data_IF_680200132443
#
_entry.id   IF_680200132443
#
_cell.length_a   1.000
_cell.length_b   1.000
_cell.length_c   1.000
_cell.angle_alpha   90.00
_cell.angle_beta   90.00
_cell.angle_gamma   90.00
#
_symmetry.space_group_name_H-M   'P 1'
#
loop_
_entity.id
_entity.type
_entity.pdbx_description
1 polymer ?
#
# COMPACT_ATOMS: atom_id res chain seq x y z
N UNK A 1 9.70 10.88 -29.25
CA UNK A 1 8.98 9.97 -28.77
C UNK A 1 9.62 9.10 -27.97
N UNK A 2 9.94 8.49 -28.53
CA UNK A 2 10.98 7.31 -27.69
C UNK A 2 11.69 7.50 -26.80
N UNK A 3 12.27 8.58 -26.62
CA UNK A 3 13.35 9.18 -25.35
C UNK A 3 12.32 9.19 -24.28
N UNK A 4 10.84 9.52 -24.17
CA UNK A 4 9.92 9.75 -23.12
C UNK A 4 9.98 7.91 -22.30
N UNK A 5 10.60 7.11 -22.95
CA UNK A 5 10.24 5.70 -22.77
C UNK A 5 11.73 5.18 -22.46
N UNK A 6 12.88 6.26 -22.64
CA UNK A 6 14.24 6.13 -22.07
C UNK A 6 13.85 7.09 -21.08
N UNK A 7 13.01 7.77 -20.53
CA UNK A 7 12.99 8.46 -19.05
C UNK A 7 12.10 8.27 -18.31
N UNK A 8 11.39 6.69 -18.38
CA UNK A 8 10.50 6.17 -16.97
C UNK A 8 9.06 6.83 -17.39
N UNK A 9 8.96 7.76 -18.63
CA UNK A 9 7.50 7.85 -18.66
C UNK A 9 6.65 6.85 -18.90
N UNK A 10 5.36 6.37 -18.34
CA UNK A 10 4.80 4.99 -18.32
C UNK A 10 3.03 5.92 -18.60
N UNK A 11 3.05 6.68 -18.72
CA UNK A 11 1.31 7.43 -19.58
C UNK A 11 1.75 8.95 -19.71
N UNK A 12 1.13 9.38 -20.83
CA UNK A 12 0.84 10.72 -21.65
C UNK A 12 -0.44 10.80 -21.38
N UNK A 13 -0.95 12.42 -21.23
CA UNK A 13 -2.38 12.46 -21.36
C UNK A 13 -1.65 14.19 -22.15
N UNK A 14 -2.44 14.06 -23.68
CA UNK A 14 -2.89 14.92 -24.40
C UNK A 14 -4.27 16.57 -23.72
N UNK A 15 -3.38 17.47 -23.43
CA UNK A 15 -4.69 18.56 -23.60
C UNK A 15 -4.66 19.68 -24.43
N UNK A 16 -5.90 20.05 -24.34
CA UNK A 16 -6.24 20.56 -25.73
C UNK A 16 -7.09 19.36 -26.83
N UNK A 17 -7.60 20.83 -28.09
CA UNK A 17 -8.20 19.91 -28.65
C UNK A 17 -8.24 19.22 -29.58
N UNK A 18 -8.61 18.09 -30.04
CA UNK A 18 -7.99 16.97 -31.35
C UNK A 18 -7.17 15.80 -30.33
N UNK A 19 -6.98 14.89 -30.63
CA UNK A 19 -6.05 13.86 -30.54
C UNK A 19 -4.65 13.47 -31.70
N UNK A 20 -3.65 14.61 -32.07
CA UNK A 20 -3.34 14.27 -32.81
C UNK A 20 -1.88 13.37 -32.30
N UNK A 21 -1.56 14.10 -31.03
CA UNK A 21 -0.38 13.50 -29.70
C UNK A 21 -0.83 12.08 -29.85
N UNK A 22 -1.72 12.04 -29.33
CA UNK A 22 -2.38 10.92 -28.64
C UNK A 22 -2.17 9.74 -29.30
N UNK A 23 -2.34 10.02 -31.01
CA UNK A 23 -2.44 9.36 -31.89
C UNK A 23 -1.27 9.04 -32.85
N UNK A 24 -0.30 9.81 -32.48
CA UNK A 24 0.83 9.68 -32.77
C UNK A 24 2.15 9.01 -31.49
N UNK A 25 1.39 8.99 -30.39
CA UNK A 25 2.64 8.46 -29.48
C UNK A 25 1.95 6.90 -29.75
N UNK A 26 0.42 6.40 -29.53
CA UNK A 26 0.20 5.55 -30.33
C UNK A 26 0.83 5.00 -30.96
N UNK A 27 0.92 5.51 -32.35
CA UNK A 27 2.08 4.41 -33.24
C UNK A 27 3.57 4.42 -33.41
N UNK A 28 4.46 5.69 -32.62
CA UNK A 28 5.62 5.71 -31.88
C UNK A 28 6.29 4.83 -31.38
N UNK A 29 5.72 4.78 -30.40
CA UNK A 29 6.00 3.99 -29.11
C UNK A 29 4.64 3.55 -27.83
N UNK A 30 4.01 2.61 -28.71
CA UNK A 30 3.19 1.71 -28.16
C UNK A 30 3.51 1.24 -26.44
N UNK A 31 4.67 1.06 -25.85
CA UNK A 31 4.55 0.95 -24.76
C UNK A 31 4.07 1.69 -23.82
N UNK A 32 3.57 2.82 -24.01
CA UNK A 32 3.30 4.20 -23.33
C UNK A 32 1.64 4.30 -23.50
N UNK A 33 0.83 4.23 -22.63
CA UNK A 33 -0.71 4.59 -23.07
C UNK A 33 -0.42 6.24 -22.59
N UNK A 34 -1.03 6.41 -24.30
CA UNK A 34 -1.31 7.85 -24.37
C UNK A 34 -3.26 7.91 -24.02
N UNK A 35 -3.22 8.79 -23.75
CA UNK A 35 -5.16 9.76 -23.36
C UNK A 35 -5.29 11.10 -24.36
N UNK A 36 -6.70 11.39 -24.23
CA UNK A 36 -7.06 13.18 -24.77
C UNK A 36 -7.99 13.24 -23.71
N UNK A 37 -7.72 14.37 -23.09
CA UNK A 37 -8.67 15.14 -22.39
C UNK A 37 -9.86 15.61 -22.75
N UNK A 38 -10.38 15.68 -24.05
CA UNK A 38 -10.94 16.09 -24.78
C UNK A 38 -11.89 14.91 -25.23
N UNK A 39 -11.60 13.78 -24.52
CA UNK A 39 -12.56 12.70 -25.55
C UNK A 39 -12.78 11.72 -24.17
N UNK A 40 -14.47 11.68 -24.12
CA UNK A 40 -15.14 10.90 -22.92
C UNK A 40 -14.15 9.58 -23.12
N UNK A 41 -13.98 8.67 -23.84
CA UNK A 41 -14.04 7.03 -23.53
C UNK A 41 -12.73 7.35 -22.91
N UNK A 42 -11.71 7.93 -23.48
CA UNK A 42 -9.94 8.19 -23.27
C UNK A 42 -10.16 8.48 -21.68
N UNK A 43 -10.95 9.36 -21.16
CA UNK A 43 -11.41 9.90 -20.03
C UNK A 43 -11.81 8.74 -19.07
N UNK A 44 -12.92 8.11 -20.01
CA UNK A 44 -13.55 6.52 -18.64
C UNK A 44 -12.19 5.70 -18.87
N UNK A 45 -11.33 5.18 -19.68
CA UNK A 45 -10.27 4.70 -19.70
C UNK A 45 -8.66 5.28 -18.70
N UNK A 46 -9.07 6.38 -18.79
CA UNK A 46 -8.25 6.65 -17.90
C UNK A 46 -8.28 6.90 -16.43
N UNK A 47 -9.97 6.93 -15.68
CA UNK A 47 -10.00 6.86 -14.90
C UNK A 47 -10.04 5.45 -14.71
N UNK A 48 -10.45 4.96 -15.25
CA UNK A 48 -10.18 2.95 -14.88
C UNK A 48 -8.64 2.65 -14.55
N UNK A 49 -7.67 2.94 -15.47
CA UNK A 49 -6.45 3.31 -15.20
C UNK A 49 -6.06 3.88 -13.78
N UNK A 50 -6.54 4.61 -13.38
CA UNK A 50 -5.74 5.62 -12.36
C UNK A 50 -6.84 5.28 -10.92
N UNK A 51 -7.81 4.66 -11.43
CA UNK A 51 -8.78 4.09 -10.07
C UNK A 51 -8.17 2.51 -9.84
N UNK A 52 -8.01 2.27 -11.15
CA UNK A 52 -6.75 1.05 -10.84
C UNK A 52 -5.78 0.78 -9.86
N UNK A 53 -4.77 2.31 -10.15
CA UNK A 53 -3.82 3.25 -9.47
C UNK A 53 -4.06 3.18 -7.92
N UNK A 54 -5.20 3.87 -7.82
CA UNK A 54 -5.97 3.92 -6.17
C UNK A 54 -6.59 3.01 -5.53
N UNK A 55 -7.18 1.77 -6.34
CA UNK A 55 -7.13 0.40 -5.97
C UNK A 55 -5.57 -0.72 -5.91
N UNK A 56 -5.09 -0.13 -6.46
CA UNK A 56 -3.36 -0.67 -6.70
C UNK A 56 -2.55 -0.01 -5.46
N UNK A 57 -3.01 0.66 -4.64
CA UNK A 57 -2.61 0.82 -3.01
C UNK A 57 -2.80 -0.61 -2.05
N UNK A 58 -4.01 -1.35 -2.86
CA UNK A 58 -4.56 -2.26 -2.24
C UNK A 58 -4.48 -3.66 -2.81
N UNK A 59 -4.91 -3.66 -4.34
CA UNK A 59 -4.87 -4.60 -4.92
C UNK A 59 -3.83 -4.85 -6.10
N UNK A 60 -2.67 -5.50 -6.53
CA UNK A 60 -1.92 -5.98 -7.62
C UNK A 60 -0.09 -5.66 -7.13
N UNK A 61 0.06 -5.44 -5.56
CA UNK A 61 1.79 -4.99 -5.64
C UNK A 61 2.31 -6.10 -4.70
N UNK A 62 1.74 -6.96 -4.59
CA UNK A 62 2.05 -7.79 -3.30
C UNK A 62 2.36 -7.46 -2.06
N UNK A 63 1.43 -5.73 -1.74
CA UNK A 63 2.71 -4.62 -0.60
C UNK A 63 1.25 -4.69 0.63
N UNK A 64 0.40 -5.18 0.53
CA UNK A 64 -0.66 -5.72 1.43
C UNK A 64 -0.49 -6.95 2.27
N UNK A 65 -0.05 -8.25 1.31
CA UNK A 65 1.02 -9.03 2.46
C UNK A 65 1.86 -8.95 2.93
N UNK A 66 3.11 -7.81 2.46
CA UNK A 66 4.35 -7.38 2.80
C UNK A 66 4.09 -6.60 3.90
N UNK A 67 2.83 -5.68 3.78
CA UNK A 67 2.65 -4.69 5.35
C UNK A 67 2.00 -6.14 6.71
N UNK A 68 1.16 -6.92 6.11
CA UNK A 68 0.63 -8.12 7.25
C UNK A 68 2.35 -8.65 7.81
N UNK A 69 3.19 -9.08 6.96
CA UNK A 69 4.26 -9.66 7.29
C UNK A 69 5.43 -8.46 8.07
N UNK A 70 5.41 -7.24 7.37
CA UNK A 70 6.16 -6.34 8.69
C UNK A 70 5.40 -5.75 9.79
N UNK A 71 4.01 -5.86 10.03
CA UNK A 71 3.50 -5.55 11.02
C UNK A 71 3.81 -7.29 12.19
N UNK A 72 3.89 -8.05 11.43
CA UNK A 72 4.19 -9.34 12.71
C UNK A 72 5.84 -9.68 12.64
N UNK A 73 6.48 -8.96 11.83
CA UNK A 73 8.11 -8.79 12.26
C UNK A 73 7.90 -7.94 13.07
N UNK A 74 7.56 -6.94 12.96
CA UNK A 74 8.22 -5.72 13.47
C UNK A 74 7.74 -5.91 15.36
N UNK A 75 6.64 -6.36 15.12
CA UNK A 75 5.77 -6.64 16.77
C UNK A 75 7.08 -7.51 17.40
N UNK A 76 7.23 -8.74 16.77
CA UNK A 76 8.64 -9.46 17.49
C UNK A 76 9.60 -8.90 17.52
N UNK A 77 10.31 -8.22 16.62
CA UNK A 77 11.86 -7.60 17.03
C UNK A 77 11.36 -6.31 18.12
N UNK A 78 10.54 -5.69 18.43
CA UNK A 78 10.43 -4.88 19.30
C UNK A 78 10.36 -5.09 20.77
N UNK A 79 11.09 -4.75 21.73
CA UNK A 79 11.76 -5.47 22.79
C UNK A 79 10.13 -5.04 23.59
N UNK A 80 9.77 -5.93 24.81
CA UNK A 80 8.74 -6.02 25.65
C UNK A 80 9.44 -4.97 26.65
N UNK A 81 9.11 -4.25 27.22
CA UNK A 81 8.67 -3.61 28.47
C UNK A 81 8.01 -3.86 29.97
N UNK A 82 7.06 -4.00 29.43
CA UNK A 82 5.36 -4.74 30.13
C UNK A 82 5.74 -6.00 30.89
N UNK A 83 5.76 -6.16 32.28
CA UNK A 83 6.07 -6.94 32.69
C UNK A 83 4.72 -7.98 33.18
N UNK A 84 3.56 -7.10 33.43
CA UNK A 84 2.11 -7.45 33.59
C UNK A 84 1.96 -8.84 32.58
N UNK A 85 1.41 -9.93 33.09
CA UNK A 85 1.15 -11.06 32.17
C UNK A 85 -0.13 -10.78 31.81
N UNK A 86 -1.19 -11.00 32.57
CA UNK A 86 -2.15 -10.51 31.37
C UNK A 86 -2.66 -9.59 30.72
N UNK A 87 -1.69 -8.34 30.50
CA UNK A 87 -1.97 -6.89 29.89
C UNK A 87 -1.12 -7.51 28.61
N UNK A 88 0.04 -8.24 28.91
CA UNK A 88 0.60 -8.97 27.65
C UNK A 88 -0.19 -9.89 27.08
N UNK A 89 -1.20 -10.77 27.62
CA UNK A 89 -1.56 -11.69 27.13
C UNK A 89 -2.74 -10.61 26.06
N UNK A 90 -3.84 -10.10 26.59
CA UNK A 90 -4.78 -9.03 25.56
C UNK A 90 -4.08 -8.35 24.53
N UNK A 91 -3.08 -7.50 25.26
CA UNK A 91 -2.57 -6.32 24.08
C UNK A 91 -1.37 -6.75 23.18
N UNK A 92 -0.77 -8.17 23.51
CA UNK A 92 0.60 -9.10 22.70
C UNK A 92 0.14 -9.91 21.91
N UNK A 93 -0.48 -10.55 22.49
CA UNK A 93 -0.58 -12.14 22.00
C UNK A 93 -2.01 -12.41 21.16
N UNK A 94 -2.81 -11.68 21.71
CA UNK A 94 -3.89 -11.61 21.18
C UNK A 94 -3.86 -10.63 19.19
N UNK A 95 -3.98 -9.37 19.83
CA UNK A 95 -3.73 -8.76 18.10
C UNK A 95 -2.95 -9.28 17.33
N UNK A 96 -1.78 -9.70 17.69
CA UNK A 96 -0.54 -10.71 17.02
C UNK A 96 -1.17 -11.67 16.66
N UNK A 97 -1.99 -12.56 16.73
CA UNK A 97 -2.78 -13.52 16.26
C UNK A 97 -3.87 -13.52 15.68
N UNK A 98 -4.30 -12.29 15.83
CA UNK A 98 -5.54 -11.26 15.04
C UNK A 98 -4.62 -10.86 13.41
N UNK A 99 -3.16 -10.47 13.12
CA UNK A 99 -2.75 -10.12 12.36
C UNK A 99 -2.36 -11.72 11.59
N UNK A 100 -1.58 -12.08 12.24
CA UNK A 100 -1.36 -13.83 11.58
C UNK A 100 -2.80 -14.49 10.95
N UNK A 101 -3.47 -14.27 11.74
CA UNK A 101 -5.07 -15.14 11.14
C UNK A 101 -5.53 -14.03 9.85
N UNK A 102 -5.29 -13.10 9.63
CA UNK A 102 -5.44 -12.08 8.44
C UNK A 102 -4.38 -12.75 7.47
N UNK A 103 -3.09 -12.74 7.57
CA UNK A 103 -1.64 -13.12 6.62
C UNK A 103 -2.40 -14.08 6.42
N UNK A 104 -2.77 -15.14 7.14
CA UNK A 104 -2.45 -16.86 6.70
C UNK A 104 -3.94 -16.78 5.76
N UNK A 105 -5.00 -16.47 5.63
CA UNK A 105 -6.49 -16.53 5.22
C UNK A 105 -6.08 -15.98 4.02
N UNK A 106 -5.08 -15.21 3.40
CA UNK A 106 -4.76 -14.28 2.48
C UNK A 106 -3.99 -15.02 1.28
N UNK A 107 -2.64 -15.97 2.15
CA UNK A 107 -1.98 -16.30 1.83
C UNK A 107 -2.49 -17.59 1.23
N UNK A 108 -3.37 -18.63 2.16
CA UNK A 108 -4.08 -19.71 1.72
C UNK A 108 -5.09 -19.81 0.28
N UNK A 109 -5.88 -18.21 0.10
CA UNK A 109 -6.35 -18.12 -0.67
C UNK A 109 -5.63 -17.19 -1.54
N UNK A 110 -4.28 -16.87 -1.76
CA UNK A 110 -4.16 -16.37 -2.92
C UNK A 110 -4.53 -14.84 -2.74
N UNK A 111 -5.44 -14.29 -2.47
CA UNK A 111 -5.58 -13.09 -2.52
C UNK A 111 -4.89 -12.04 -1.33
N UNK A 112 -5.24 -10.32 -2.35
CA UNK A 112 -4.76 -9.27 -1.52
C UNK A 112 -5.93 -9.10 -0.20
N UNK A 113 -5.09 -8.55 0.88
CA UNK A 113 -5.86 -7.94 2.02
C UNK A 113 -6.48 -6.89 1.60
N UNK A 114 -8.09 -6.52 2.18
CA UNK A 114 -8.68 -5.66 1.90
C UNK A 114 -8.14 -4.53 3.07
N UNK A 115 -8.41 -3.44 1.95
CA UNK A 115 -8.32 -1.58 2.88
C UNK A 115 -8.46 -1.91 4.68
N UNK A 116 -9.77 -2.27 5.02
CA UNK A 116 -10.14 -2.64 6.20
C UNK A 116 -9.60 -3.76 6.78
N UNK A 117 -8.92 -4.71 6.75
CA UNK A 117 -7.78 -5.60 6.88
C UNK A 117 -6.49 -5.04 7.44
N UNK A 118 -6.03 -3.99 6.35
CA UNK A 118 -4.74 -3.45 6.36
C UNK A 118 -4.91 -2.58 7.31
N UNK A 119 -5.73 -1.89 7.68
CA UNK A 119 -6.79 -0.95 8.65
C UNK A 119 -6.70 -1.31 10.11
N UNK A 120 -7.32 -2.69 10.22
CA UNK A 120 -7.52 -3.23 11.44
C UNK A 120 -5.82 -3.62 11.79
N UNK A 121 -4.93 -4.37 10.98
CA UNK A 121 -3.30 -4.56 11.52
C UNK A 121 -2.69 -3.52 12.26
N UNK A 122 -2.92 -2.55 11.69
CA UNK A 122 -2.18 -0.59 11.57
C UNK A 122 -2.60 -0.57 13.21
N UNK A 123 -4.00 -0.82 13.55
CA UNK A 123 -4.22 -0.60 14.92
C UNK A 123 -3.93 -1.59 15.59
N UNK A 124 -3.89 -2.86 15.43
CA UNK A 124 -3.29 -4.04 16.29
C UNK A 124 -1.70 -3.22 16.52
N UNK A 125 -1.05 -3.47 15.42
CA UNK A 125 0.29 -2.89 15.86
C UNK A 125 0.54 -1.58 16.47
N UNK A 126 -0.29 -0.40 16.55
CA UNK A 126 -0.38 0.60 17.49
C UNK A 126 -0.92 -0.01 18.99
N UNK A 127 -1.62 -0.68 19.00
CA UNK A 127 -1.64 -1.00 19.93
C UNK A 127 -0.74 -2.22 21.13
N UNK A 128 -0.11 -3.16 19.93
CA UNK A 128 1.07 -4.02 20.69
C UNK A 128 2.06 -2.65 20.77
N UNK A 129 2.50 -1.79 20.60
CA UNK A 129 3.66 -1.39 20.98
C UNK A 129 2.75 -0.58 22.02
N UNK A 130 2.27 0.19 22.23
CA UNK A 130 1.78 1.00 23.37
C UNK A 130 1.76 0.14 24.77
N UNK A 131 1.47 -1.40 24.28
CA UNK A 131 1.56 -2.23 25.45
C UNK A 131 2.52 -2.97 25.91
N UNK A 132 3.72 -2.81 25.08
CA UNK A 132 5.18 -3.38 25.07
C UNK A 132 5.90 -1.77 25.94
N UNK A 133 5.32 -1.05 25.88
CA UNK A 133 5.80 0.25 26.39
C UNK A 133 6.83 0.69 25.59
N UNK A 134 6.63 0.80 24.03
CA UNK A 134 7.69 1.03 23.38
C UNK A 134 7.81 2.72 23.26
N UNK A 135 9.45 2.97 22.94
CA UNK A 135 9.02 4.86 23.03
C UNK A 135 8.72 5.45 21.79
N UNK A 136 8.05 6.48 22.04
CA UNK A 136 7.43 7.13 20.68
C UNK A 136 8.09 7.53 19.92
N UNK A 137 10.15 7.96 19.87
CA UNK A 137 10.51 7.87 18.62
C UNK A 137 10.43 6.85 17.95
N UNK A 138 10.67 5.18 18.92
CA UNK A 138 11.23 4.16 18.14
C UNK A 138 9.87 3.60 17.17
N UNK A 139 8.55 3.72 17.92
CA UNK A 139 7.28 3.83 17.30
C UNK A 139 7.24 4.42 15.97
N UNK A 140 7.73 5.89 15.42
CA UNK A 140 7.61 6.82 14.41
C UNK A 140 8.44 5.93 13.57
N UNK A 141 9.80 5.42 14.05
CA UNK A 141 10.77 5.29 12.98
C UNK A 141 10.39 3.85 12.63
N UNK A 142 9.65 3.16 12.88
CA UNK A 142 9.43 1.57 13.00
C UNK A 142 8.23 1.71 12.09
N UNK A 143 6.94 2.53 11.99
CA UNK A 143 5.86 3.03 10.90
C UNK A 143 6.45 3.63 9.54
N UNK A 144 7.63 5.07 10.05
CA UNK A 144 7.76 5.52 8.77
C UNK A 144 8.44 4.08 7.81
N UNK A 145 9.18 3.46 8.52
CA UNK A 145 9.90 1.98 7.80
C UNK A 145 8.84 1.23 7.06
N UNK A 146 7.74 0.73 7.23
CA UNK A 146 6.68 -0.12 7.15
C UNK A 146 5.95 0.56 5.93
N UNK A 147 5.57 2.17 6.20
CA UNK A 147 4.58 2.96 5.41
C UNK A 147 5.76 2.98 4.11
N UNK A 148 7.13 3.53 4.12
CA UNK A 148 7.62 3.38 2.93
C UNK A 148 8.02 2.56 2.49
N UNK A 149 7.99 1.37 2.95
CA UNK A 149 8.04 -0.03 2.64
C UNK A 149 7.04 -0.83 1.73
N UNK A 150 6.09 -0.19 1.77
CA UNK A 150 4.87 -0.94 1.67
C UNK A 150 3.18 0.08 0.96
N UNK A 151 4.12 1.83 0.75
CA UNK A 151 3.11 2.68 0.26
C UNK A 151 1.48 3.18 1.26
N UNK A 152 1.87 2.64 2.59
CA UNK A 152 0.54 2.73 3.32
C UNK A 152 0.79 3.84 4.26
N UNK A 153 1.24 5.09 3.93
CA UNK A 153 1.44 6.41 3.90
C UNK A 153 0.75 7.13 5.22
N UNK A 154 -0.84 7.11 5.16
CA UNK A 154 -1.89 7.10 6.05
C UNK A 154 -2.41 6.51 6.83
N UNK A 155 -1.50 5.36 7.56
CA UNK A 155 -2.22 4.81 8.56
C UNK A 155 -1.78 4.60 9.62
N UNK A 156 -0.76 5.45 9.89
CA UNK A 156 0.06 6.14 10.88
C UNK A 156 0.74 7.30 11.11
N UNK A 157 -0.39 8.09 10.98
CA UNK A 157 -0.38 9.21 11.02
C UNK A 157 -1.10 9.63 12.79
N UNK A 158 -0.17 10.24 13.26
CA UNK A 158 0.60 10.44 14.66
C UNK A 158 0.35 11.71 15.01
#
# INVERSE_FOLDING_TARGET
MKYLETKGVDMAVELGPQTVLRNLMKRNVPGIPAFSFDNEDDILLLERKLSNTENKAGEGSGNGLKFLKMCLATAVSTKNTNWNEEEYAKGVVEPYRRIQKIKEEMESNSYEPSFEQIKEAAEMLKHIFRTKGVDLKEQRERFETISKETGFESLFEM
#
